data_IF_026639457813
#
_entry.id   IF_026639457813
#
_cell.length_a   1.000
_cell.length_b   1.000
_cell.length_c   1.000
_cell.angle_alpha   90.00
_cell.angle_beta   90.00
_cell.angle_gamma   90.00
#
_symmetry.space_group_name_H-M   'P 1'
#
loop_
_entity.id
_entity.type
_entity.pdbx_description
1 polymer ?
#
# COMPACT_ATOMS: atom_id res chain seq x y z
N UNK A 1 35.53 13.76 11.78
CA UNK A 1 33.91 12.63 12.20
C UNK A 1 32.78 13.51 11.90
N UNK A 2 32.09 13.10 10.63
CA UNK A 2 30.65 13.64 10.69
C UNK A 2 29.92 12.75 11.13
N UNK A 3 29.41 12.84 12.53
CA UNK A 3 28.33 12.46 12.86
C UNK A 3 27.22 12.88 11.54
N UNK A 4 27.08 11.04 10.87
CA UNK A 4 25.72 11.07 9.87
C UNK A 4 24.61 10.69 11.18
N UNK A 5 24.22 11.48 11.70
CA UNK A 5 22.55 11.45 12.56
C UNK A 5 22.24 10.75 11.44
N UNK A 6 22.17 8.76 11.40
CA UNK A 6 20.84 8.64 10.84
C UNK A 6 19.68 9.29 11.16
N UNK A 7 18.98 9.97 10.49
CA UNK A 7 17.47 10.20 10.64
C UNK A 7 17.04 9.07 10.62
N UNK A 8 15.80 9.45 12.09
CA UNK A 8 15.58 8.54 12.37
C UNK A 8 14.31 8.49 11.39
N UNK A 9 13.94 7.04 10.70
CA UNK A 9 12.96 7.22 10.10
C UNK A 9 11.36 6.85 10.08
N UNK A 10 10.44 8.11 9.61
CA UNK A 10 9.25 7.73 10.36
C UNK A 10 8.09 7.03 9.41
N UNK A 11 7.26 6.17 9.84
CA UNK A 11 6.66 5.35 9.24
C UNK A 11 5.20 6.32 8.68
N UNK A 12 4.83 7.56 8.96
CA UNK A 12 4.35 8.13 8.25
C UNK A 12 5.04 8.66 6.90
N UNK A 13 6.17 9.08 6.75
CA UNK A 13 7.21 9.13 5.91
C UNK A 13 7.46 8.19 5.06
N UNK A 14 7.57 6.96 5.04
CA UNK A 14 7.33 5.84 4.69
C UNK A 14 6.70 5.12 3.87
N UNK A 15 5.32 5.29 4.33
CA UNK A 15 3.71 5.58 3.68
C UNK A 15 3.37 6.37 2.67
N UNK A 16 3.92 7.59 2.87
CA UNK A 16 3.82 8.83 1.79
C UNK A 16 4.62 8.47 1.44
N UNK A 17 5.82 7.78 0.70
CA UNK A 17 6.73 7.34 -0.03
C UNK A 17 6.65 6.42 -0.71
N UNK A 18 5.70 5.47 -0.45
CA UNK A 18 5.00 4.18 -1.26
C UNK A 18 3.73 5.10 -1.91
N UNK A 19 3.12 5.63 -1.56
CA UNK A 19 1.86 6.24 -2.29
C UNK A 19 2.96 7.00 -3.07
N UNK A 20 3.94 7.99 -3.92
CA UNK A 20 4.66 8.80 -4.31
C UNK A 20 5.07 7.86 -5.14
N UNK A 21 5.67 6.92 -4.73
CA UNK A 21 6.17 5.55 -5.98
C UNK A 21 4.87 4.79 -6.85
N UNK A 22 3.83 4.67 -5.82
CA UNK A 22 2.52 4.19 -6.90
C UNK A 22 1.99 5.08 -7.94
N UNK A 23 1.78 6.22 -7.47
CA UNK A 23 2.01 7.78 -8.61
C UNK A 23 2.56 7.38 -9.71
N UNK A 24 4.16 7.48 -9.82
CA UNK A 24 4.88 7.14 -10.66
C UNK A 24 4.60 5.64 -11.43
N UNK A 25 4.26 4.56 -10.86
CA UNK A 25 3.51 3.56 -11.86
C UNK A 25 2.49 3.89 -12.15
N UNK A 26 1.76 4.59 -12.10
CA UNK A 26 0.54 4.68 -12.89
C UNK A 26 1.08 5.12 -13.79
N UNK A 27 1.90 6.39 -14.07
CA UNK A 27 1.90 7.18 -15.17
C UNK A 27 2.86 6.29 -16.07
N UNK A 28 3.94 5.37 -15.46
CA UNK A 28 4.43 4.01 -16.61
C UNK A 28 3.22 3.04 -17.46
N UNK A 29 2.28 2.65 -16.18
CA UNK A 29 1.47 2.15 -17.12
C UNK A 29 0.52 2.72 -18.00
N UNK A 30 0.17 3.86 -17.88
CA UNK A 30 -0.53 4.96 -18.77
C UNK A 30 0.59 5.32 -20.07
N UNK A 31 1.68 5.12 -19.99
CA UNK A 31 2.60 5.16 -21.29
C UNK A 31 2.32 4.37 -21.92
N UNK A 32 2.63 4.13 -23.56
CA UNK A 32 2.76 3.42 -24.28
C UNK A 32 3.75 3.10 -24.93
N UNK A 33 4.73 4.06 -24.65
CA UNK A 33 6.41 3.91 -24.83
C UNK A 33 6.85 3.35 -23.40
N UNK A 34 6.75 3.27 -21.98
CA UNK A 34 6.89 2.43 -20.84
C UNK A 34 6.54 0.47 -21.00
N UNK A 35 7.05 -0.18 -20.20
CA UNK A 35 7.11 -1.16 -19.81
C UNK A 35 5.96 -1.44 -19.19
N UNK A 36 4.79 -1.31 -20.01
CA UNK A 36 3.29 -1.58 -18.94
C UNK A 36 3.60 -2.82 -18.22
N UNK A 37 3.81 -3.71 -18.46
CA UNK A 37 3.92 -4.98 -17.92
C UNK A 37 5.01 -4.95 -16.81
N UNK A 38 5.88 -4.77 -16.81
CA UNK A 38 7.02 -4.14 -15.94
C UNK A 38 6.04 -3.61 -14.86
N UNK A 39 5.84 -2.26 -15.09
CA UNK A 39 5.19 -1.07 -14.28
C UNK A 39 3.91 -2.01 -13.52
N UNK A 40 3.46 -2.91 -13.87
CA UNK A 40 2.07 -3.28 -13.82
C UNK A 40 2.86 -4.44 -12.15
N UNK A 41 3.72 -5.18 -13.17
CA UNK A 41 4.24 -6.05 -11.77
C UNK A 41 5.03 -5.70 -10.29
N UNK A 42 5.58 -4.56 -10.97
CA UNK A 42 6.08 -3.73 -9.58
C UNK A 42 4.99 -2.75 -8.71
N UNK A 43 3.81 -2.56 -9.75
CA UNK A 43 2.80 -1.91 -8.69
C UNK A 43 2.05 -2.77 -7.69
N UNK A 44 1.48 -3.94 -8.75
CA UNK A 44 1.52 -5.24 -7.13
C UNK A 44 2.14 -5.79 -6.23
N UNK A 45 2.93 -5.74 -6.50
CA UNK A 45 4.39 -6.47 -5.06
C UNK A 45 4.07 -4.98 -4.48
N UNK A 46 4.02 -3.61 -4.87
CA UNK A 46 4.00 -2.83 -3.95
C UNK A 46 2.72 -2.60 -3.12
N UNK A 47 1.67 -2.33 -3.85
CA UNK A 47 0.58 -2.54 -3.38
C UNK A 47 0.25 -3.28 -2.34
N UNK A 48 0.68 -4.61 -2.57
CA UNK A 48 0.29 -5.75 -1.88
C UNK A 48 1.11 -5.86 -0.66
N UNK A 49 2.66 -5.90 -0.38
CA UNK A 49 3.35 -5.37 0.58
C UNK A 49 3.30 -4.54 1.63
N UNK A 50 2.96 -3.70 0.93
CA UNK A 50 2.43 -1.91 2.13
C UNK A 50 0.97 -2.20 2.31
N UNK A 51 -0.08 -2.95 2.08
CA UNK A 51 -1.30 -2.95 2.56
C UNK A 51 -1.08 -3.50 3.37
N UNK A 52 -0.70 -5.04 3.53
CA UNK A 52 -0.33 -6.12 3.98
C UNK A 52 0.38 -5.64 5.03
N UNK A 53 1.57 -5.09 5.14
CA UNK A 53 2.31 -4.33 6.44
C UNK A 53 1.50 -3.53 7.17
N UNK A 54 1.05 -2.58 6.19
CA UNK A 54 0.13 -1.59 7.42
C UNK A 54 -1.01 -2.17 8.40
N UNK A 55 -1.83 -3.27 7.61
CA UNK A 55 -2.76 -4.21 8.04
C UNK A 55 -1.87 -5.24 9.26
N UNK A 56 -1.27 -5.34 9.19
CA UNK A 56 -0.17 -6.08 10.42
C UNK A 56 0.82 -5.40 11.20
N UNK A 57 1.23 -4.63 11.13
CA UNK A 57 1.74 -3.42 12.23
C UNK A 57 1.67 -2.11 12.44
N UNK A 58 0.94 -1.39 11.49
CA UNK A 58 0.97 0.28 11.98
C UNK A 58 -0.84 0.32 12.33
N UNK A 59 -1.59 -0.44 11.89
CA UNK A 59 -3.17 0.20 12.22
C UNK A 59 -3.44 -0.72 13.35
N UNK A 60 -3.04 -1.37 13.41
CA UNK A 60 -3.33 -2.49 15.15
C UNK A 60 -2.71 -1.49 16.01
N UNK A 61 -1.89 -1.07 15.96
CA UNK A 61 -1.34 0.14 16.86
C UNK A 61 -1.72 1.12 17.29
N UNK A 62 -2.20 1.81 15.92
CA UNK A 62 -3.31 3.11 15.76
C UNK A 62 -4.27 2.97 16.91
N UNK A 63 -4.89 1.90 16.22
CA UNK A 63 -6.14 1.38 17.08
C UNK A 63 -6.29 1.74 18.17
N UNK A 64 -4.72 1.65 19.11
CA UNK A 64 -4.92 2.04 20.62
C UNK A 64 -4.85 2.69 21.21
N UNK A 65 -4.96 4.40 19.83
CA UNK A 65 -4.63 5.39 20.27
C UNK A 65 -6.08 5.75 20.86
N UNK A 66 -6.44 6.60 21.94
CA UNK A 66 -8.32 7.10 21.93
C UNK A 66 -8.29 8.50 20.97
N UNK A 67 -7.34 8.81 20.58
CA UNK A 67 -7.67 10.03 19.99
C UNK A 67 -7.91 9.83 18.24
N UNK A 68 -7.02 8.28 17.88
CA UNK A 68 -7.20 7.92 16.68
C UNK A 68 -8.57 7.87 16.69
N UNK A 69 -9.37 7.76 15.56
CA UNK A 69 -10.47 7.36 15.37
C UNK A 69 -10.56 6.03 14.59
N UNK A 70 -11.22 5.02 14.92
CA UNK A 70 -11.19 3.41 14.89
C UNK A 70 -11.68 3.45 13.60
N UNK A 71 -13.24 3.70 13.20
CA UNK A 71 -13.64 4.14 12.29
C UNK A 71 -12.85 4.41 10.91
N UNK A 72 -12.38 5.24 11.03
CA UNK A 72 -11.42 5.74 9.80
C UNK A 72 -10.07 4.72 9.50
N UNK A 73 -9.88 3.93 10.56
CA UNK A 73 -8.40 2.66 10.52
C UNK A 73 -9.52 1.41 9.62
N UNK A 74 -10.72 1.36 10.31
CA UNK A 74 -11.40 0.42 9.36
C UNK A 74 -11.90 0.44 8.09
N UNK A 75 -12.27 1.83 7.92
CA UNK A 75 -12.35 2.09 6.27
C UNK A 75 -11.44 2.25 5.73
N UNK A 76 -10.02 2.46 5.79
CA UNK A 76 -9.12 2.25 5.16
C UNK A 76 -8.67 1.06 5.12
N UNK A 77 -8.96 -0.11 5.86
CA UNK A 77 -8.86 -1.74 5.62
C UNK A 77 -9.74 -2.37 4.39
N UNK A 78 -11.03 -1.63 4.44
CA UNK A 78 -12.53 -1.93 3.40
C UNK A 78 -11.81 -1.31 2.04
N UNK A 79 -11.15 0.02 1.95
CA UNK A 79 -10.19 0.70 0.69
C UNK A 79 -9.33 -0.22 0.27
N UNK A 80 -8.61 -0.62 1.29
CA UNK A 80 -7.32 -1.98 0.91
C UNK A 80 -7.92 -3.13 -0.25
N UNK A 81 -8.94 -3.94 0.44
CA UNK A 81 -9.93 -4.84 0.00
C UNK A 81 -10.17 -4.10 -1.48
N UNK A 82 -10.92 -3.11 -1.41
CA UNK A 82 -11.42 -2.63 -2.88
C UNK A 82 -10.41 -2.07 -3.83
N UNK A 83 -9.04 -1.60 -3.32
CA UNK A 83 -7.74 -1.41 -4.02
C UNK A 83 -7.21 -2.98 -4.79
N UNK A 84 -7.47 -3.93 -3.72
CA UNK A 84 -6.94 -5.45 -3.83
C UNK A 84 -7.82 -6.39 -5.10
N UNK A 85 -9.04 -5.82 -5.15
CA UNK A 85 -9.93 -6.33 -6.14
C UNK A 85 -9.48 -5.81 -7.10
N UNK A 86 -9.75 -4.25 -7.42
CA UNK A 86 -9.06 -3.52 -8.85
C UNK A 86 -7.66 -3.97 -9.20
N UNK A 87 -6.67 -4.31 -8.63
CA UNK A 87 -5.63 -5.08 -9.02
C UNK A 87 -5.94 -6.38 -9.77
N UNK A 88 -6.48 -7.31 -9.11
CA UNK A 88 -6.71 -8.64 -9.73
C UNK A 88 -7.49 -8.55 -10.67
N UNK A 89 -8.43 -7.82 -11.02
CA UNK A 89 -9.61 -7.54 -12.12
C UNK A 89 -8.26 -6.60 -13.27
N UNK A 90 -7.37 -6.38 -13.00
CA UNK A 90 -6.10 -5.78 -14.00
C UNK A 90 -5.61 -6.77 -14.34
N UNK A 91 -4.91 -7.28 -13.50
CA UNK A 91 -4.09 -8.47 -13.72
C UNK A 91 -4.32 -9.86 -14.30
N UNK A 92 -5.71 -10.07 -14.76
CA UNK A 92 -6.48 -10.83 -15.01
C UNK A 92 -6.69 -10.53 -16.34
N UNK A 93 -6.45 -9.86 -17.02
CA UNK A 93 -6.69 -8.81 -18.53
C UNK A 93 -5.70 -9.51 -19.11
N UNK A 94 -5.64 -10.30 -20.10
CA UNK A 94 -4.45 -11.06 -20.95
C UNK A 94 -3.95 -10.23 -21.96
N UNK A 95 -4.93 -9.16 -22.32
CA UNK A 95 -3.40 -8.14 -23.44
C UNK A 95 -3.88 -6.68 -22.68
N UNK A 96 -2.19 -6.56 -22.26
CA UNK A 96 -2.15 -5.22 -21.77
C UNK A 96 -2.05 -4.19 -22.71
N UNK A 97 -2.71 -3.25 -22.42
CA UNK A 97 -3.03 -2.04 -23.24
C UNK A 97 -3.73 -2.09 -24.49
N UNK A 98 -5.11 -3.30 -24.30
CA UNK A 98 -6.19 -2.80 -24.88
C UNK A 98 -7.15 -2.25 -24.14
N UNK A 99 -8.49 -2.19 -25.06
CA UNK A 99 -9.51 -0.84 -24.02
C UNK A 99 -10.10 -1.65 -22.82
N UNK A 100 -9.90 -3.17 -22.81
CA UNK A 100 -10.57 -3.25 -21.50
C UNK A 100 -9.25 -3.29 -20.41
N UNK A 101 -7.93 -3.67 -20.97
CA UNK A 101 -6.61 -2.93 -19.84
C UNK A 101 -6.65 -1.61 -19.43
N UNK A 102 -6.97 -0.96 -20.63
CA UNK A 102 -7.28 0.45 -19.58
C UNK A 102 -8.18 0.76 -18.88
N UNK A 103 -9.59 -0.16 -18.98
CA UNK A 103 -10.82 0.16 -18.18
C UNK A 103 -10.20 0.03 -16.93
N UNK A 104 -9.74 -1.51 -16.87
CA UNK A 104 -9.31 -2.07 -15.82
C UNK A 104 -8.39 -1.02 -14.77
N UNK A 105 -7.07 -0.65 -15.32
CA UNK A 105 -6.69 0.31 -15.16
C UNK A 105 -6.91 1.19 -14.69
N UNK A 106 -7.23 1.89 -15.42
CA UNK A 106 -8.83 3.48 -14.42
C UNK A 106 -9.42 3.16 -13.40
N UNK A 107 -10.08 2.10 -13.12
CA UNK A 107 -10.82 1.91 -11.64
C UNK A 107 -9.58 1.58 -10.85
N UNK A 108 -8.36 1.20 -11.12
CA UNK A 108 -7.02 0.44 -10.31
C UNK A 108 -7.23 2.12 -9.77
N UNK A 109 -6.29 3.00 -10.31
CA UNK A 109 -6.27 4.35 -10.37
C UNK A 109 -7.33 4.89 -9.75
N UNK A 110 -8.63 4.85 -9.49
CA UNK A 110 -9.75 5.58 -8.74
C UNK A 110 -9.22 5.08 -7.35
N UNK A 111 -10.07 3.79 -7.26
CA UNK A 111 -9.42 3.27 -5.94
C UNK A 111 -8.58 3.22 -5.12
N UNK A 112 -7.00 3.42 -5.64
CA UNK A 112 -6.11 3.75 -5.35
C UNK A 112 -6.03 4.92 -4.17
N UNK A 113 -6.05 5.95 -5.43
CA UNK A 113 -5.72 7.46 -5.40
C UNK A 113 -6.93 7.68 -4.20
N UNK A 114 -8.19 7.54 -4.16
CA UNK A 114 -8.81 7.63 -3.18
C UNK A 114 -8.73 7.64 -2.24
N UNK A 115 -8.29 6.14 -1.79
CA UNK A 115 -8.17 5.73 -0.40
C UNK A 115 -6.40 6.20 0.18
N UNK A 116 -5.71 6.69 -0.63
CA UNK A 116 -4.13 7.27 -0.05
C UNK A 116 -4.33 8.61 0.10
N UNK A 117 -5.31 8.93 -0.75
CA UNK A 117 -5.98 10.82 -0.19
C UNK A 117 -6.89 10.79 0.90
N UNK A 118 -7.51 9.91 1.40
CA UNK A 118 -8.20 9.36 2.66
C UNK A 118 -7.56 9.27 3.66
N UNK A 119 -6.15 8.14 3.27
CA UNK A 119 -5.69 8.02 4.34
C UNK A 119 -4.62 9.11 5.01
N UNK A 120 -4.24 10.17 4.10
CA UNK A 120 -3.59 11.11 4.15
C UNK A 120 -4.01 12.37 5.27
N UNK A 121 -5.18 12.77 4.63
CA UNK A 121 -5.82 13.34 5.07
C UNK A 121 -6.64 12.88 6.82
N UNK A 122 -6.76 11.67 6.68
CA UNK A 122 -7.60 10.97 8.09
C UNK A 122 -6.09 10.49 9.22
N UNK A 123 -5.86 9.35 8.55
CA UNK A 123 -4.82 8.58 9.77
C UNK A 123 -3.53 8.48 9.87
N UNK A 124 -2.81 9.32 8.70
CA UNK A 124 -1.78 9.45 8.92
C UNK A 124 -1.41 11.10 9.70
N UNK A 125 -2.65 11.99 9.13
CA UNK A 125 -2.40 12.95 10.03
C UNK A 125 -2.51 12.81 11.76
N UNK A 126 -3.60 11.97 11.61
CA UNK A 126 -3.72 11.86 13.23
C UNK A 126 -2.79 10.96 13.91
N UNK A 127 -2.10 9.99 13.14
CA UNK A 127 -0.58 9.81 13.56
C UNK A 127 0.13 10.67 14.10
N UNK A 128 0.74 11.65 13.04
CA UNK A 128 1.65 12.62 13.60
C UNK A 128 1.39 13.88 14.63
N UNK A 129 -0.34 13.88 15.45
CA UNK A 129 -0.65 14.31 16.58
C UNK A 129 -0.62 13.46 17.31
N UNK A 130 -1.16 12.87 17.72
CA UNK A 130 -0.97 11.95 18.60
C UNK A 130 -0.27 10.21 18.75
N UNK A 131 0.46 10.09 18.11
CA UNK A 131 1.77 9.25 18.29
C UNK A 131 3.18 9.69 18.14
N UNK A 132 4.30 9.23 19.42
CA UNK A 132 4.90 10.06 19.35
C UNK A 132 6.54 9.66 18.07
N UNK A 133 7.18 10.70 18.41
CA UNK A 133 8.56 10.42 16.84
C UNK A 133 9.05 9.22 17.15
N UNK A 134 9.24 8.80 18.71
CA UNK A 134 9.78 7.82 18.84
C UNK A 134 9.21 6.17 18.47
N UNK A 135 7.86 6.20 19.08
CA UNK A 135 7.16 5.14 18.80
C UNK A 135 6.90 5.11 16.95
N UNK A 136 6.87 6.55 16.48
CA UNK A 136 6.41 6.65 14.60
C UNK A 136 7.63 5.79 14.30
N UNK A 137 9.21 6.16 14.78
CA UNK A 137 10.49 5.21 14.32
C UNK A 137 10.28 3.72 14.44
N UNK A 138 9.82 3.40 15.70
CA UNK A 138 9.53 1.46 15.89
C UNK A 138 8.32 1.30 14.92
N UNK A 139 7.39 1.31 14.90
CA UNK A 139 6.31 1.46 13.70
C UNK A 139 7.08 1.43 12.21
N UNK A 140 7.94 2.29 11.83
CA UNK A 140 8.92 2.55 10.61
C UNK A 140 9.82 1.27 10.45
N UNK A 141 10.49 0.76 11.98
CA UNK A 141 11.09 -0.39 11.76
C UNK A 141 10.12 -1.65 11.43
N UNK A 142 9.33 -1.67 11.89
CA UNK A 142 8.28 -2.88 11.90
C UNK A 142 7.83 -2.93 10.52
N UNK A 143 7.21 -1.96 9.80
CA UNK A 143 7.04 -1.47 8.50
C UNK A 143 7.74 -2.08 7.72
N UNK A 144 8.48 -1.58 7.68
CA UNK A 144 9.89 -1.61 6.71
C UNK A 144 10.74 -3.27 6.74
N UNK A 145 10.68 -4.00 7.81
CA UNK A 145 10.57 -5.33 8.09
C UNK A 145 9.67 -6.13 7.63
N UNK A 146 8.41 -5.89 7.75
CA UNK A 146 7.48 -6.52 7.06
C UNK A 146 7.63 -6.69 5.74
N UNK A 147 7.18 -5.32 5.82
CA UNK A 147 7.25 -4.40 3.59
C UNK A 147 8.58 -5.43 2.62
N UNK A 148 9.38 -5.84 3.39
CA UNK A 148 10.13 -6.36 2.42
C UNK A 148 10.61 -7.60 3.16
N UNK A 149 10.18 -8.56 3.71
CA UNK A 149 9.82 -9.93 4.15
C UNK A 149 8.39 -9.98 2.80
N UNK A 150 7.54 -9.20 2.88
CA UNK A 150 6.25 -9.64 2.05
C UNK A 150 6.98 -9.68 0.38
N UNK A 151 7.88 -8.47 -0.32
CA UNK A 151 8.42 -8.25 -1.41
C UNK A 151 9.46 -9.59 -1.78
N UNK A 152 10.09 -10.04 -0.79
CA UNK A 152 11.08 -10.89 -0.96
C UNK A 152 10.33 -12.34 -1.39
N UNK A 153 9.11 -12.37 -0.31
CA UNK A 153 7.90 -13.68 -0.87
C UNK A 153 7.23 -13.47 -2.37
N UNK A 154 7.72 -12.49 -2.94
CA UNK A 154 6.91 -12.30 -4.45
C UNK A 154 5.48 -12.22 -4.12
N UNK A 155 4.77 -11.38 -3.03
CA UNK A 155 3.61 -11.04 -3.27
C UNK A 155 2.75 -10.70 -3.96
N UNK A 156 3.12 -10.20 -4.77
CA UNK A 156 2.56 -9.39 -6.14
C UNK A 156 2.24 -10.36 -7.38
N UNK A 157 2.35 -11.85 -7.12
CA UNK A 157 1.92 -12.41 -8.16
C UNK A 157 0.26 -12.95 -8.04
N UNK A 158 0.05 -13.67 -9.39
CA UNK A 158 -1.63 -13.29 -8.81
C UNK A 158 -1.89 -14.16 -8.59
N UNK A 159 -2.01 -15.51 -7.91
CA UNK A 159 -2.27 -16.56 -6.84
C UNK A 159 -2.19 -16.14 -5.14
N UNK A 160 -1.19 -15.17 -5.56
CA UNK A 160 -1.12 -14.77 -3.72
C UNK A 160 -2.34 -13.39 -4.12
N UNK A 161 -2.34 -12.93 -4.74
CA UNK A 161 -3.07 -11.66 -4.89
C UNK A 161 -4.61 -12.21 -5.01
N UNK A 162 -5.21 -13.31 -5.55
CA UNK A 162 -6.50 -14.17 -5.33
C UNK A 162 -6.50 -14.12 -4.00
N UNK A 163 -5.42 -14.78 -3.33
CA UNK A 163 -5.86 -15.36 -1.51
C UNK A 163 -5.93 -14.31 -0.79
N UNK A 164 -4.88 -12.93 -1.33
CA UNK A 164 -5.50 -11.78 -0.51
C UNK A 164 -6.71 -11.08 -0.37
N UNK A 165 -7.22 -11.44 -2.36
CA UNK A 165 -8.64 -10.78 -2.15
C UNK A 165 -9.77 -11.69 -1.28
N UNK A 166 -9.93 -12.86 -1.73
CA UNK A 166 -10.51 -13.28 -0.65
C UNK A 166 -10.39 -13.47 0.37
N UNK A 167 -9.62 -12.88 1.31
CA UNK A 167 -9.22 -12.97 2.47
C UNK A 167 -10.02 -11.34 3.25
N UNK A 168 -10.13 -10.67 2.00
CA UNK A 168 -11.39 -9.84 2.43
C UNK A 168 -10.25 -8.37 3.24
N UNK A 169 -10.87 -7.71 4.21
CA UNK A 169 -10.67 -6.97 4.99
C UNK A 169 -9.72 -7.68 5.99
N UNK A 170 -9.71 -9.23 6.56
CA UNK A 170 -8.68 -9.61 7.32
C UNK A 170 -6.90 -10.29 6.21
N UNK A 171 -6.13 -9.73 7.18
CA UNK A 171 -4.88 -9.69 6.31
C UNK A 171 -4.43 -11.33 6.21
N UNK A 172 -3.90 -11.25 4.75
CA UNK A 172 -3.98 -13.17 4.57
C UNK A 172 -2.81 -13.72 5.17
N UNK A 173 -1.50 -13.07 5.93
CA UNK A 173 -0.42 -13.51 6.47
C UNK A 173 0.17 -14.22 5.48
N UNK A 174 0.88 -13.57 4.15
CA UNK A 174 1.86 -14.49 3.22
C UNK A 174 2.71 -15.01 4.16
N UNK A 175 2.85 -15.95 3.41
CA UNK A 175 4.21 -17.21 4.01
C UNK A 175 5.44 -16.88 3.81
#
# INVERSE_FOLDING_TARGET
MTDEQSATQDVVELILDDHRTMEGLFREMRSVEADRGGALRSFAELLIAHGEAEEIKVYPALKRYKNIDNEEVEHGEEEHAEGNEALLALLEVAEIGSDEWDKKLEKLVEAVTHHTDEEERTILNSARENVTDDRRAELAAAFTAERARLLGAGCGDIETVRKVVKSGTEPYRIP
#
